data_IF_086140947837
#
_entry.id   IF_086140947837
#
_cell.length_a   1.000
_cell.length_b   1.000
_cell.length_c   1.000
_cell.angle_alpha   90.00
_cell.angle_beta   90.00
_cell.angle_gamma   90.00
#
_symmetry.space_group_name_H-M   'P 1'
#
loop_
_entity.id
_entity.type
_entity.pdbx_description
1 polymer ?
#
# COMPACT_ATOMS: atom_id res chain seq x y z
N UNK A 1 -15.13 -7.11 11.29
CA UNK A 1 -14.18 -6.24 10.91
C UNK A 1 -14.45 -6.15 9.43
N UNK A 2 -13.85 -5.22 8.74
CA UNK A 2 -13.91 -4.80 7.45
C UNK A 2 -12.90 -5.77 6.97
N UNK A 3 -13.44 -6.34 5.37
CA UNK A 3 -12.73 -7.11 4.99
C UNK A 3 -11.21 -6.67 4.18
N UNK A 4 -10.93 -7.47 4.51
CA UNK A 4 -9.15 -7.17 4.18
C UNK A 4 -8.89 -6.30 2.85
N UNK A 5 -9.79 -7.32 1.11
CA UNK A 5 -9.19 -6.69 0.15
C UNK A 5 -10.08 -5.43 0.00
N UNK A 6 -11.36 -5.09 0.78
CA UNK A 6 -11.84 -4.01 0.58
C UNK A 6 -11.19 -2.99 1.08
N UNK A 7 -10.49 -3.28 2.56
CA UNK A 7 -9.22 -2.38 2.90
C UNK A 7 -7.76 -2.08 2.34
N UNK A 8 -7.65 -2.87 1.93
CA UNK A 8 -6.37 -3.17 0.74
C UNK A 8 -7.10 -2.01 -0.53
N UNK A 9 -7.56 -1.87 -1.13
CA UNK A 9 -8.15 -1.22 -2.22
C UNK A 9 -8.63 0.18 -1.55
N UNK A 10 -9.43 0.10 -0.46
CA UNK A 10 -9.78 1.68 0.27
C UNK A 10 -8.59 2.45 0.00
N UNK A 11 -7.22 2.10 0.88
CA UNK A 11 -5.88 2.48 0.96
C UNK A 11 -4.95 3.02 -0.30
N UNK A 12 -5.48 2.22 -1.06
CA UNK A 12 -4.43 1.74 -2.44
C UNK A 12 -4.99 3.03 -3.63
N UNK A 13 -6.25 3.23 -3.56
CA UNK A 13 -6.76 3.80 -4.21
C UNK A 13 -6.77 5.20 -4.72
N UNK A 14 -6.03 6.07 -3.88
CA UNK A 14 -5.92 7.33 -3.91
C UNK A 14 -4.77 7.94 -4.70
N UNK A 15 -3.41 6.98 -4.19
CA UNK A 15 -2.21 7.08 -5.77
C UNK A 15 -2.67 5.87 -6.53
N UNK A 16 -3.16 4.95 -6.59
CA UNK A 16 -3.49 4.41 -8.08
C UNK A 16 -4.50 4.91 -9.42
N UNK A 17 -5.51 5.93 -8.87
CA UNK A 17 -6.35 7.12 -9.72
C UNK A 17 -4.97 8.01 -10.41
N UNK A 18 -3.94 8.22 -9.44
CA UNK A 18 -2.61 8.98 -10.05
C UNK A 18 -1.46 7.94 -10.70
N UNK A 19 -1.53 7.45 -10.88
CA UNK A 19 -0.51 6.41 -11.76
C UNK A 19 0.51 5.62 -10.69
N UNK A 20 0.39 6.18 -9.75
CA UNK A 20 1.74 5.87 -8.78
C UNK A 20 2.05 4.51 -8.81
N UNK A 21 0.74 3.44 -8.57
CA UNK A 21 0.64 2.23 -8.18
C UNK A 21 -0.32 1.44 -8.69
N UNK A 22 0.27 0.14 -8.44
CA UNK A 22 -1.32 -0.54 -8.79
C UNK A 22 -0.78 -1.18 -10.93
N UNK A 23 -1.98 -1.44 -11.35
CA UNK A 23 -2.16 -1.85 -12.80
C UNK A 23 -2.75 -1.00 -13.68
N UNK A 24 -2.94 -0.88 -14.63
CA UNK A 24 -3.88 0.57 -15.60
C UNK A 24 -5.17 0.99 -15.33
N UNK A 25 -5.74 -0.43 -15.01
CA UNK A 25 -7.48 0.01 -14.36
C UNK A 25 -7.99 0.05 -13.43
N UNK A 26 -7.64 1.05 -12.61
CA UNK A 26 -7.88 2.11 -11.60
C UNK A 26 -9.50 2.56 -11.17
N UNK A 27 -10.09 2.34 -12.74
CA UNK A 27 -12.00 2.34 -12.10
C UNK A 27 -12.06 1.24 -11.94
N UNK A 28 -12.05 0.08 -12.80
CA UNK A 28 -12.53 -1.19 -11.84
C UNK A 28 -12.32 -1.51 -10.52
N UNK A 29 -11.26 -0.81 -10.31
CA UNK A 29 -10.56 -0.98 -8.40
C UNK A 29 -11.88 -0.15 -7.85
N UNK A 30 -11.93 1.16 -7.99
CA UNK A 30 -12.85 1.53 -7.80
C UNK A 30 -14.41 1.15 -7.81
N UNK A 31 -14.83 0.45 -8.49
CA UNK A 31 -16.15 0.55 -9.14
C UNK A 31 -16.49 -1.18 -8.11
N UNK A 32 -15.40 -2.26 -7.80
CA UNK A 32 -15.06 -2.95 -6.78
C UNK A 32 -15.23 -2.90 -5.89
N UNK A 33 -14.62 -1.90 -5.60
CA UNK A 33 -14.36 -1.31 -3.89
C UNK A 33 -15.73 -0.92 -3.52
N UNK A 34 -16.79 0.12 -4.26
CA UNK A 34 -17.76 0.71 -4.30
C UNK A 34 -18.79 -0.19 -3.87
N UNK A 35 -18.47 -1.06 -4.70
CA UNK A 35 -19.81 -2.44 -4.59
C UNK A 35 -20.06 -3.22 -3.72
N UNK A 36 -18.54 -2.58 -3.08
CA UNK A 36 -18.35 -3.62 -1.53
C UNK A 36 -18.61 -5.52 -1.87
N UNK A 37 -17.80 -6.16 -3.13
CA UNK A 37 -18.14 -7.73 -3.69
C UNK A 37 -16.50 -7.53 -3.99
N UNK A 38 -16.01 -8.58 -3.16
CA UNK A 38 -14.88 -9.18 -2.97
C UNK A 38 -15.00 -11.09 -4.11
N UNK A 39 -14.56 -10.23 -4.90
CA UNK A 39 -14.70 -11.65 -5.90
C UNK A 39 -13.16 -11.90 -6.47
N UNK A 40 -12.77 -13.27 -7.42
CA UNK A 40 -11.14 -13.99 -7.40
C UNK A 40 -10.82 -12.59 -8.53
N UNK A 41 -11.41 -11.65 -9.17
CA UNK A 41 -11.19 -10.63 -9.98
C UNK A 41 -10.31 -9.53 -9.30
N UNK A 42 -11.16 -8.94 -8.10
CA UNK A 42 -10.57 -7.82 -7.44
C UNK A 42 -9.13 -8.73 -6.82
N UNK A 43 -9.53 -9.71 -5.80
CA UNK A 43 -8.14 -10.27 -5.52
C UNK A 43 -6.89 -10.59 -6.01
N UNK A 44 -7.18 -10.85 -7.70
CA UNK A 44 -6.30 -10.94 -8.99
C UNK A 44 -5.65 -9.38 -8.96
N UNK A 45 -6.18 -8.41 -9.19
CA UNK A 45 -5.96 -6.69 -8.98
C UNK A 45 -5.27 -6.46 -8.02
N UNK A 46 -6.09 -7.25 -6.95
CA UNK A 46 -5.06 -6.39 -5.84
C UNK A 46 -3.61 -6.86 -5.58
N UNK A 47 -3.03 -8.37 -5.93
CA UNK A 47 -1.81 -8.54 -6.26
C UNK A 47 -0.91 -7.72 -7.21
N UNK A 48 -1.30 -7.02 -8.62
CA UNK A 48 -0.76 -6.58 -9.11
C UNK A 48 0.36 -5.33 -8.91
N UNK A 49 -0.19 -4.87 -7.50
CA UNK A 49 0.81 -4.04 -6.56
C UNK A 49 1.69 -4.02 -6.22
N UNK A 50 2.87 -4.87 -7.27
CA UNK A 50 4.06 -5.23 -6.55
C UNK A 50 4.90 -4.58 -6.06
N UNK A 51 4.92 -2.98 -5.66
CA UNK A 51 5.28 -2.20 -4.82
C UNK A 51 4.80 -3.09 -3.15
N UNK A 52 3.63 -2.99 -2.54
CA UNK A 52 2.97 -3.77 -2.06
C UNK A 52 2.68 -5.03 -1.37
N UNK A 53 2.31 -5.50 -2.48
CA UNK A 53 2.43 -7.41 -2.03
C UNK A 53 3.38 -7.73 -1.61
N UNK A 54 4.71 -7.35 -2.68
CA UNK A 54 6.00 -8.60 -0.96
C UNK A 54 5.74 -8.40 0.34
N UNK A 55 5.47 -7.16 0.81
CA UNK A 55 5.06 -6.55 2.01
C UNK A 55 4.17 -7.67 2.94
N UNK A 56 2.49 -7.72 1.81
CA UNK A 56 1.72 -8.45 2.53
C UNK A 56 2.14 -9.55 2.74
N UNK A 57 2.86 -10.10 1.90
CA UNK A 57 3.45 -12.02 1.86
C UNK A 57 4.25 -11.85 3.11
N UNK A 58 5.00 -11.11 3.36
CA UNK A 58 6.31 -10.84 4.44
C UNK A 58 5.36 -10.90 5.65
N UNK A 59 4.55 -10.31 5.89
CA UNK A 59 3.98 -10.10 7.50
C UNK A 59 2.76 -11.51 7.38
N UNK A 60 2.34 -11.53 5.96
CA UNK A 60 1.40 -13.07 6.86
C UNK A 60 2.30 -14.11 6.71
N UNK A 61 3.48 -14.36 6.52
CA UNK A 61 4.14 -15.87 6.34
C UNK A 61 4.61 -15.44 8.12
N UNK A 62 5.44 -14.24 8.29
CA UNK A 62 5.86 -13.77 9.97
C UNK A 62 4.40 -14.18 10.57
N UNK A 63 3.42 -13.95 10.51
CA UNK A 63 2.48 -14.05 11.33
C UNK A 63 1.78 -15.31 11.35
N UNK A 64 1.85 -16.35 11.12
CA UNK A 64 1.36 -17.60 10.02
C UNK A 64 0.18 -17.45 9.91
N UNK A 65 -0.34 -16.58 8.73
CA UNK A 65 -1.57 -15.97 8.36
C UNK A 65 -1.21 -16.95 6.58
N UNK A 66 -2.23 -17.51 6.33
CA UNK A 66 -2.10 -17.78 5.36
C UNK A 66 -2.41 -16.84 3.64
N UNK A 67 -3.31 -15.56 4.34
CA UNK A 67 -3.68 -14.68 3.86
C UNK A 67 -3.12 -13.82 3.48
N UNK A 68 -2.12 -12.97 2.57
CA UNK A 68 -1.62 -11.82 2.71
C UNK A 68 -2.82 -10.66 2.81
N UNK A 69 -4.10 -10.83 2.03
CA UNK A 69 -4.93 -10.31 2.06
C UNK A 69 -5.88 -10.14 3.48
N UNK A 70 -5.54 -10.81 4.72
CA UNK A 70 -6.11 -11.40 5.91
C UNK A 70 -6.04 -9.58 6.35
N UNK A 71 -7.17 -8.96 6.98
CA UNK A 71 -7.29 -7.54 7.72
C UNK A 71 -6.51 -7.18 8.15
N UNK A 72 -5.78 -8.23 9.45
CA UNK A 72 -4.75 -7.93 10.05
C UNK A 72 -3.11 -7.45 9.43
N UNK A 73 -3.25 -8.39 8.09
CA UNK A 73 -1.68 -8.36 7.47
C UNK A 73 -2.14 -6.88 6.68
N UNK A 74 -3.15 -6.42 6.00
CA UNK A 74 -3.39 -5.36 5.39
C UNK A 74 -3.14 -4.22 6.00
N UNK A 75 -3.81 -4.04 7.77
CA UNK A 75 -3.53 -3.14 8.51
C UNK A 75 -2.81 -2.97 8.83
N UNK A 76 -1.79 -3.26 9.08
CA UNK A 76 -0.14 -3.70 9.76
C UNK A 76 0.54 -2.95 8.38
N UNK A 77 0.20 -3.10 7.55
CA UNK A 77 1.07 -2.27 6.22
C UNK A 77 0.64 -1.30 6.11
N UNK A 78 -0.17 -0.40 6.26
CA UNK A 78 -1.05 0.75 5.55
C UNK A 78 -0.47 1.67 7.46
N UNK A 79 -1.35 0.96 8.80
CA UNK A 79 -1.30 1.58 9.83
C UNK A 79 -0.14 1.70 10.33
N UNK A 80 0.42 0.34 10.23
CA UNK A 80 1.51 -0.44 11.81
C UNK A 80 0.54 -1.28 12.83
N UNK A 81 1.29 -2.23 13.27
CA UNK A 81 0.76 -3.05 14.33
C UNK A 81 1.76 -3.90 14.72
N UNK A 82 1.64 -4.59 15.62
CA UNK A 82 2.45 -5.38 16.45
C UNK A 82 2.75 -6.56 15.48
N UNK A 83 2.04 -6.97 14.51
CA UNK A 83 2.89 -7.59 13.43
C UNK A 83 3.62 -7.60 12.71
N UNK A 84 4.20 -6.22 12.78
CA UNK A 84 5.11 -5.76 11.92
C UNK A 84 6.54 -6.49 12.78
N UNK A 85 6.61 -6.33 14.14
CA UNK A 85 8.05 -6.77 14.74
C UNK A 85 8.18 -8.24 14.82
N UNK A 86 7.46 -9.00 14.38
CA UNK A 86 7.32 -10.66 13.89
C UNK A 86 8.19 -10.45 12.85
N UNK A 87 8.20 -9.80 11.73
CA UNK A 87 8.69 -9.16 10.56
C UNK A 87 10.41 -9.41 10.55
N UNK A 88 11.39 -10.26 11.30
CA UNK A 88 12.68 -10.16 10.83
C UNK A 88 13.63 -9.40 9.84
N UNK A 89 14.62 -8.53 11.20
CA UNK A 89 15.26 -7.69 9.66
C UNK A 89 15.75 -8.65 8.83
N UNK A 90 16.29 -10.01 8.82
CA UNK A 90 17.27 -10.76 7.58
C UNK A 90 16.17 -10.67 6.90
N UNK A 91 14.45 -11.45 7.00
CA UNK A 91 13.35 -11.46 5.73
C UNK A 91 13.21 -10.37 5.04
N UNK A 92 12.97 -9.17 5.87
CA UNK A 92 12.85 -7.92 5.50
C UNK A 92 13.98 -7.43 4.16
N UNK A 93 15.16 -7.71 5.01
CA UNK A 93 16.68 -8.01 3.82
C UNK A 93 16.53 -8.24 2.94
N UNK A 94 16.76 -9.52 3.34
CA UNK A 94 16.01 -10.75 1.82
C UNK A 94 15.13 -10.23 0.45
N UNK A 95 14.04 -10.10 1.21
CA UNK A 95 13.10 -9.39 0.45
C UNK A 95 13.03 -7.98 -0.46
N UNK A 96 13.87 -7.26 0.27
CA UNK A 96 14.24 -5.54 -0.61
C UNK A 96 15.15 -6.55 -1.21
N UNK A 97 16.03 -6.76 -1.00
CA UNK A 97 17.44 -7.23 -2.19
C UNK A 97 17.04 -8.06 -3.19
N UNK A 98 16.28 -8.93 -3.11
CA UNK A 98 15.51 -9.76 -4.49
C UNK A 98 14.79 -8.97 -5.55
N UNK A 99 14.19 -7.96 -4.96
CA UNK A 99 13.28 -7.05 -5.65
C UNK A 99 13.30 -5.56 -6.27
N UNK A 100 14.24 -5.09 -4.98
CA UNK A 100 14.84 -3.50 -5.54
C UNK A 100 16.38 -3.00 -5.63
N UNK A 101 17.20 -4.25 -5.22
CA UNK A 101 18.69 -3.84 -5.64
C UNK A 101 19.08 -3.74 -7.20
N UNK A 102 18.35 -4.37 -8.00
CA UNK A 102 18.99 -3.78 -9.16
C UNK A 102 18.49 -2.69 -9.80
N UNK A 103 16.84 -2.41 -9.17
CA UNK A 103 16.48 -1.21 -9.57
C UNK A 103 17.04 0.12 -8.82
N UNK A 104 17.53 -0.16 -7.69
CA UNK A 104 17.85 0.98 -6.89
C UNK A 104 19.65 1.21 -7.06
N UNK A 105 20.02 0.36 -7.75
CA UNK A 105 21.41 1.05 -8.29
C UNK A 105 22.45 1.26 -7.20
N UNK A 106 23.59 2.03 -7.59
CA UNK A 106 24.01 2.82 -6.48
C UNK A 106 23.56 3.47 -5.05
N UNK A 107 21.93 3.48 -5.87
CA UNK A 107 21.36 3.92 -4.26
C UNK A 107 21.13 2.85 -2.64
N UNK A 108 21.53 1.52 -3.56
CA UNK A 108 20.92 0.30 -2.85
C UNK A 108 21.84 0.62 -1.38
N UNK A 109 22.52 1.16 -0.90
CA UNK A 109 23.86 0.81 0.41
C UNK A 109 22.49 1.80 1.10
N UNK A 110 21.96 2.88 0.98
CA UNK A 110 21.04 3.79 2.01
C UNK A 110 19.72 2.84 1.91
N UNK A 111 19.12 1.96 1.02
CA UNK A 111 18.25 1.54 1.50
C UNK A 111 18.40 0.31 2.43
N UNK A 112 19.64 -0.49 2.35
CA UNK A 112 20.36 -1.40 3.10
C UNK A 112 20.63 -0.92 4.82
N UNK A 113 20.69 0.64 4.83
CA UNK A 113 21.16 0.99 5.97
C UNK A 113 20.09 1.10 6.87
N UNK A 114 18.60 1.19 6.19
CA UNK A 114 17.47 1.08 6.71
C UNK A 114 17.24 0.36 7.52
N UNK A 115 17.45 -0.99 7.09
CA UNK A 115 17.02 -2.19 7.63
C UNK A 115 17.59 -2.47 9.13
N UNK A 116 19.15 -2.60 9.53
CA UNK A 116 19.39 -2.63 10.78
C UNK A 116 18.69 -1.30 11.53
N UNK A 117 18.69 -0.26 11.37
CA UNK A 117 18.06 1.12 11.90
C UNK A 117 16.57 0.79 12.16
N UNK A 118 16.07 0.10 11.80
CA UNK A 118 13.98 -0.65 12.14
C UNK A 118 13.49 -0.21 11.42
N UNK A 119 14.05 -0.19 9.97
CA UNK A 119 12.52 -0.54 8.99
C UNK A 119 11.57 -1.50 9.34
N UNK A 120 10.56 -1.49 8.97
CA UNK A 120 9.40 -2.07 9.22
C UNK A 120 9.05 -2.14 7.58
N UNK A 121 8.47 -3.28 7.07
CA UNK A 121 7.39 -3.53 5.83
C UNK A 121 6.16 -3.09 6.15
N UNK A 122 6.27 -1.87 6.40
CA UNK A 122 5.03 -0.87 6.28
C UNK A 122 4.72 0.39 4.83
N UNK A 123 4.02 0.86 4.47
CA UNK A 123 3.82 1.76 3.47
C UNK A 123 4.32 2.82 3.72
N UNK A 124 4.74 3.63 4.76
CA UNK A 124 5.43 4.66 5.02
C UNK A 124 6.80 4.19 4.43
N UNK A 125 7.66 3.26 4.85
CA UNK A 125 8.81 2.76 4.66
C UNK A 125 8.97 2.63 2.98
N UNK A 126 8.21 1.79 2.16
CA UNK A 126 7.94 1.68 0.75
C UNK A 126 7.87 2.89 0.34
N UNK A 127 6.47 4.52 0.78
CA UNK A 127 7.23 5.46 -0.02
C UNK A 127 8.17 6.15 0.12
N UNK A 128 9.16 6.27 1.43
CA UNK A 128 10.15 7.51 1.81
C UNK A 128 11.05 6.60 1.90
N UNK A 129 11.53 5.31 2.13
CA UNK A 129 12.94 4.90 2.12
C UNK A 129 13.20 3.83 0.85
N UNK A 130 12.15 3.43 -0.04
CA UNK A 130 12.30 2.43 -1.10
C UNK A 130 11.55 3.80 -2.23
N UNK A 131 10.85 4.01 -2.80
CA UNK A 131 9.99 4.26 -3.92
C UNK A 131 10.89 5.60 -4.66
N UNK A 132 11.24 6.37 -3.96
CA UNK A 132 12.45 7.53 -4.29
C UNK A 132 13.90 6.80 -4.92
N UNK A 133 14.36 5.78 -4.72
CA UNK A 133 15.62 4.76 -4.83
C UNK A 133 15.41 4.17 -6.18
N UNK A 134 13.96 3.56 -6.48
CA UNK A 134 13.87 2.43 -7.31
C UNK A 134 12.72 2.92 -8.76
N UNK A 135 12.65 4.53 -8.93
CA UNK A 135 11.54 4.35 -9.62
C UNK A 135 11.61 5.57 -9.96
N UNK A 136 12.11 7.17 -8.77
CA UNK A 136 11.94 8.19 -9.05
C UNK A 136 12.84 9.22 -9.73
N UNK A 137 14.48 8.54 -9.58
CA UNK A 137 15.18 9.31 -9.75
C UNK A 137 15.88 8.69 -11.10
N UNK A 138 15.29 7.97 -12.01
CA UNK A 138 15.78 7.35 -13.30
C UNK A 138 15.26 7.91 -14.08
N UNK A 139 13.78 7.98 -14.21
CA UNK A 139 13.07 8.43 -15.31
C UNK A 139 12.74 9.87 -15.40
N UNK A 140 12.82 10.95 -14.40
CA UNK A 140 12.57 12.11 -14.64
C UNK A 140 11.23 12.62 -14.69
N UNK A 141 10.10 11.94 -14.12
CA UNK A 141 8.98 11.50 -14.61
C UNK A 141 7.88 12.76 -13.83
N UNK A 142 9.09 12.94 -12.89
CA UNK A 142 8.23 14.09 -11.37
C UNK A 142 8.92 14.96 -11.40
N UNK A 143 8.25 16.42 -11.58
CA UNK A 143 9.14 17.65 -11.11
C UNK A 143 9.49 17.91 -9.80
N UNK A 144 8.54 17.09 -9.07
CA UNK A 144 8.61 16.95 -7.51
C UNK A 144 8.70 15.66 -6.99
N UNK A 145 9.33 15.43 -6.48
CA UNK A 145 9.53 13.83 -5.71
C UNK A 145 8.59 13.98 -4.57
N UNK A 146 8.32 15.59 -3.84
CA UNK A 146 7.94 15.51 -2.88
C UNK A 146 6.02 15.41 -3.19
N UNK A 147 5.88 15.44 -4.21
CA UNK A 147 4.71 15.77 -4.35
C UNK A 147 3.69 14.33 -4.93
N UNK A 148 4.62 13.48 -4.94
CA UNK A 148 4.18 12.29 -5.34
C UNK A 148 4.11 11.31 -3.78
N UNK A 149 5.16 11.65 -3.05
CA UNK A 149 5.15 11.54 -1.74
C UNK A 149 4.09 12.01 -0.56
N UNK A 150 3.64 12.96 -0.93
CA UNK A 150 2.42 13.70 -0.35
C UNK A 150 1.46 13.10 -0.33
N UNK A 151 1.34 12.68 -2.08
CA UNK A 151 -0.04 11.65 -2.73
C UNK A 151 0.08 10.47 -2.06
N UNK A 152 0.76 9.66 -1.92
CA UNK A 152 0.97 8.80 -1.15
C UNK A 152 0.92 8.55 0.25
N UNK A 153 1.29 9.80 1.16
CA UNK A 153 0.80 9.58 2.36
C UNK A 153 -0.34 9.41 3.00
N UNK A 154 -0.86 8.27 3.86
CA UNK A 154 -2.37 8.12 4.43
C UNK A 154 -3.13 9.71 5.00
N UNK A 155 -3.84 9.55 4.67
CA UNK A 155 -4.82 11.16 5.50
C UNK A 155 -6.37 10.35 5.81
N UNK A 156 -7.30 11.69 6.75
CA UNK A 156 -8.47 10.90 7.13
C UNK A 156 -9.12 11.93 5.83
N UNK A 157 -10.20 10.79 5.94
CA UNK A 157 -11.31 11.38 4.78
C UNK A 157 -11.73 12.41 5.67
N UNK A 158 -12.22 13.63 4.92
CA UNK A 158 -13.21 14.07 4.87
C UNK A 158 -14.76 13.95 4.92
N UNK A 159 -15.55 13.73 6.03
CA UNK A 159 -16.59 12.95 6.35
C UNK A 159 -17.72 13.80 5.42
N UNK A 160 -18.54 13.16 4.51
CA UNK A 160 -19.24 13.83 3.94
C UNK A 160 -20.29 14.00 4.96
N UNK A 161 -21.18 15.27 5.82
CA UNK A 161 -22.13 15.53 6.19
C UNK A 161 -22.89 14.68 5.25
N UNK A 162 -23.79 13.54 5.32
CA UNK A 162 -25.51 12.90 4.69
C UNK A 162 -26.07 14.37 5.28
N UNK A 163 -26.58 15.29 4.43
CA UNK A 163 -27.48 16.04 4.48
C UNK A 163 -28.96 15.25 4.11
N UNK A 164 -29.35 14.60 5.42
CA UNK A 164 -30.81 14.48 5.81
C UNK A 164 -31.80 15.64 5.12
N UNK A 165 -32.52 15.50 4.16
CA UNK A 165 -33.58 16.10 3.51
C UNK A 165 -34.47 16.55 4.87
N UNK A 166 -35.05 17.35 4.46
CA UNK A 166 -36.19 17.37 5.49
C UNK A 166 -37.42 16.50 5.00
N UNK A 167 -37.83 16.03 6.25
CA UNK A 167 -39.01 14.92 5.91
C UNK A 167 -40.90 15.69 5.48
N UNK A 168 -40.64 15.79 4.10
CA UNK A 168 -41.78 15.99 3.12
C UNK A 168 -43.07 16.22 4.34
N UNK A 169 -43.63 17.62 4.54
CA UNK A 169 -44.91 17.41 5.36
C UNK A 169 -45.90 17.59 4.14
N UNK A 170 -47.05 16.25 4.18
CA UNK A 170 -48.43 16.56 3.67
C UNK A 170 -48.96 17.59 3.94
N UNK A 171 -49.79 18.40 3.14
CA UNK A 171 -51.01 19.44 3.13
C UNK A 171 -51.41 19.49 1.93
#
# INVERSE_FOLDING_TARGET
MADGPLLFARYAYPPNELGYCGGDDHRALLEQTSAGVVDGGLRQSLRSFEGAWPYLELIAAANGLDDPLDARVVEAYWLGSPLLDRVGSALLGGSLDERFRSRAGASWHRLAEAIPNGALPHHSFHVLGVYPFVGLLRNGVVTEPLHVLDRCRIRWGRGGAGTRGPPGGRG
#
